data_IF_872090009527
#
_entry.id   IF_872090009527
#
_cell.length_a   1.000
_cell.length_b   1.000
_cell.length_c   1.000
_cell.angle_alpha   90.00
_cell.angle_beta   90.00
_cell.angle_gamma   90.00
#
_symmetry.space_group_name_H-M   'P 1'
#
loop_
_entity.id
_entity.type
_entity.pdbx_description
1 polymer ?
#
# COMPACT_ATOMS: atom_id res chain seq x y z
N UNK A 1 -9.41 6.74 11.89
CA UNK A 1 -8.48 5.42 11.94
C UNK A 1 -6.76 5.92 11.48
N UNK A 2 -6.00 5.79 11.86
CA UNK A 2 -4.75 6.25 11.61
C UNK A 2 -4.72 5.75 9.62
N UNK A 3 -4.33 7.05 9.03
CA UNK A 3 -4.14 6.16 7.19
C UNK A 3 -3.26 4.96 6.85
N UNK A 4 -2.27 4.34 8.02
CA UNK A 4 -1.76 2.83 7.92
C UNK A 4 -2.48 2.24 8.05
N UNK A 5 -3.36 2.49 8.78
CA UNK A 5 -4.46 1.24 9.56
C UNK A 5 -5.90 0.94 8.03
N UNK A 6 -5.86 1.99 7.40
CA UNK A 6 -6.59 2.34 6.48
C UNK A 6 -5.73 1.44 5.15
N UNK A 7 -4.71 1.58 5.10
CA UNK A 7 -3.83 0.94 3.90
C UNK A 7 -3.60 -0.57 4.11
N UNK A 8 -3.24 -1.14 5.40
CA UNK A 8 -3.06 -2.58 6.02
C UNK A 8 -4.85 -3.00 5.53
N UNK A 9 -6.06 -2.42 6.11
CA UNK A 9 -7.26 -2.54 5.35
C UNK A 9 -7.22 -3.16 3.78
N UNK A 10 -6.99 -1.99 3.11
CA UNK A 10 -6.82 -2.32 1.80
C UNK A 10 -6.15 -3.45 1.35
N UNK A 11 -4.85 -3.92 1.70
CA UNK A 11 -4.07 -4.47 1.24
C UNK A 11 -4.45 -6.23 1.73
N UNK A 12 -5.15 -6.34 2.81
CA UNK A 12 -5.60 -7.49 3.68
C UNK A 12 -6.55 -8.08 3.07
N UNK A 13 -7.48 -7.32 1.98
CA UNK A 13 -8.98 -7.92 1.26
C UNK A 13 -8.51 -8.68 0.23
N UNK A 14 -6.87 -8.27 -0.53
CA UNK A 14 -6.24 -9.40 -1.05
C UNK A 14 -4.91 -9.77 -0.77
N UNK A 15 -4.09 -9.72 0.30
CA UNK A 15 -2.90 -10.46 0.25
C UNK A 15 -3.31 -10.65 1.77
N UNK A 16 -4.24 -10.34 2.07
CA UNK A 16 -4.74 -11.12 3.97
C UNK A 16 -3.46 -10.83 4.86
N UNK A 17 -2.66 -12.28 5.42
CA UNK A 17 -1.80 -11.26 6.41
C UNK A 17 -0.66 -10.82 6.30
N UNK A 18 -0.13 -11.21 5.01
CA UNK A 18 1.14 -10.55 4.29
C UNK A 18 0.87 -8.73 4.23
N UNK A 19 -0.66 -8.32 4.16
CA UNK A 19 -0.75 -7.02 3.97
C UNK A 19 0.01 -5.82 5.26
N UNK A 20 0.34 -5.94 5.77
CA UNK A 20 0.99 -5.10 7.18
C UNK A 20 2.92 -5.55 6.59
N UNK A 21 3.39 -6.85 7.07
CA UNK A 21 4.82 -7.25 6.35
C UNK A 21 5.10 -6.50 5.25
N UNK A 22 4.14 -6.40 3.96
CA UNK A 22 3.83 -5.56 3.16
C UNK A 22 4.17 -4.39 2.42
N UNK A 23 2.96 -3.64 3.73
CA UNK A 23 3.03 -1.91 3.80
C UNK A 23 4.66 -1.59 4.23
N UNK A 24 4.86 -2.40 5.58
CA UNK A 24 6.10 -1.94 5.65
C UNK A 24 7.48 -2.19 5.26
N UNK A 25 7.33 -3.04 4.44
CA UNK A 25 8.44 -3.09 2.88
C UNK A 25 8.53 -1.87 1.85
N UNK A 26 7.10 -1.62 1.58
CA UNK A 26 6.82 -0.62 0.27
C UNK A 26 7.39 1.16 1.42
N UNK A 27 7.06 0.96 2.34
CA UNK A 27 7.68 2.27 3.27
C UNK A 27 8.91 2.39 3.39
N UNK A 28 9.73 0.95 3.70
CA UNK A 28 10.97 1.39 4.57
C UNK A 28 11.95 1.38 3.41
N UNK A 29 11.64 0.69 1.98
CA UNK A 29 12.73 1.01 1.01
C UNK A 29 12.16 1.84 0.08
N UNK A 30 11.33 2.47 -0.31
CA UNK A 30 10.91 3.36 -1.08
C UNK A 30 10.08 4.59 -0.74
N UNK A 31 9.80 4.35 0.26
CA UNK A 31 9.46 6.23 1.17
C UNK A 31 10.28 6.99 1.82
N UNK A 32 11.06 5.31 2.77
CA UNK A 32 12.18 5.94 3.56
C UNK A 32 11.05 6.17 4.84
N UNK A 33 10.31 5.96 5.12
CA UNK A 33 9.46 5.93 6.29
C UNK A 33 8.68 4.31 6.46
N UNK A 34 8.03 4.97 8.15
CA UNK A 34 7.87 3.98 8.74
C UNK A 34 6.36 4.21 8.43
N UNK A 35 5.34 3.07 8.43
CA UNK A 35 3.85 3.06 7.63
C UNK A 35 3.12 3.93 8.74
N UNK A 36 3.25 4.16 10.18
CA UNK A 36 2.52 5.28 11.22
C UNK A 36 2.97 6.64 11.17
N UNK A 37 3.75 6.92 9.95
CA UNK A 37 4.04 8.14 9.47
C UNK A 37 3.75 8.43 8.54
N UNK A 38 2.74 7.55 7.74
CA UNK A 38 1.65 8.14 6.24
C UNK A 38 1.57 9.09 6.64
N UNK A 39 1.66 10.18 5.30
CA UNK A 39 0.35 11.13 5.15
C UNK A 39 -0.27 11.40 4.36
N UNK A 40 -1.04 12.05 4.12
CA UNK A 40 -2.04 12.11 2.51
C UNK A 40 -1.37 12.35 1.43
N UNK A 41 0.52 13.42 1.54
CA UNK A 41 1.09 13.40 0.81
C UNK A 41 1.76 12.30 0.21
N UNK A 42 1.92 11.31 1.10
CA UNK A 42 2.89 9.99 0.54
C UNK A 42 1.77 9.42 -0.72
N UNK A 43 0.68 9.02 -0.62
CA UNK A 43 -0.46 8.13 -1.26
C UNK A 43 0.25 8.23 -3.12
N UNK A 44 0.30 9.25 -3.42
CA UNK A 44 0.52 8.98 -4.96
C UNK A 44 1.74 8.07 -5.05
N UNK A 45 2.96 8.00 -4.64
CA UNK A 45 4.24 7.24 -4.61
C UNK A 45 4.34 5.82 -3.70
N UNK A 46 3.07 5.67 -2.33
CA UNK A 46 2.95 4.50 -2.04
C UNK A 46 2.17 3.76 -2.91
N UNK A 47 0.87 4.29 -3.99
CA UNK A 47 0.33 3.37 -4.91
C UNK A 47 1.31 3.21 -6.02
N UNK A 48 2.34 3.94 -6.37
CA UNK A 48 2.89 3.51 -7.23
C UNK A 48 3.66 2.43 -6.92
N UNK A 49 4.45 2.21 -5.58
CA UNK A 49 5.14 1.00 -5.28
C UNK A 49 4.42 -0.04 -4.85
N UNK A 50 3.20 -0.15 -3.95
CA UNK A 50 2.38 -1.23 -4.06
C UNK A 50 1.81 -1.57 -5.27
N UNK A 51 1.82 -1.10 -6.62
CA UNK A 51 1.21 -1.73 -8.06
C UNK A 51 2.42 -2.39 -8.38
N UNK A 52 3.78 -1.98 -7.99
CA UNK A 52 4.74 -2.63 -8.69
C UNK A 52 4.80 -3.60 -7.80
N UNK A 53 4.79 -3.49 -6.61
CA UNK A 53 5.18 -4.73 -5.44
C UNK A 53 4.39 -5.85 -5.89
N UNK A 54 2.46 -5.22 -6.08
CA UNK A 54 1.71 -6.49 -6.37
C UNK A 54 1.32 -6.85 -7.45
N UNK A 55 1.75 -6.23 -8.67
CA UNK A 55 1.65 -6.64 -9.88
C UNK A 55 2.73 -8.07 -10.22
N UNK A 56 4.14 -7.78 -9.38
CA UNK A 56 5.04 -8.98 -9.61
C UNK A 56 4.45 -10.69 -8.68
N UNK A 57 3.89 -10.27 -7.72
CA UNK A 57 3.57 -11.35 -6.73
C UNK A 57 2.13 -11.92 -6.99
N UNK A 58 0.76 -10.88 -7.18
CA UNK A 58 -0.33 -11.09 -6.96
C UNK A 58 -0.96 -11.16 -8.42
N UNK A 59 -0.08 -9.96 -9.39
CA UNK A 59 -0.73 -10.07 -10.72
C UNK A 59 -1.45 -8.41 -11.34
N UNK A 60 -1.38 -8.19 -12.28
CA UNK A 60 -1.53 -6.90 -12.75
C UNK A 60 -3.46 -5.89 -12.12
N UNK A 61 -4.65 -7.14 -12.62
CA UNK A 61 -5.43 -6.55 -12.07
C UNK A 61 -5.71 -6.50 -10.48
N UNK A 62 -4.78 -7.08 -9.76
CA UNK A 62 -5.00 -6.76 -8.43
C UNK A 62 -4.11 -5.80 -8.40
N UNK A 63 -3.01 -5.61 -8.39
CA UNK A 63 -2.19 -4.59 -8.39
C UNK A 63 -2.96 -2.98 -8.96
N UNK A 64 -3.67 -3.18 -10.00
CA UNK A 64 -4.51 -1.74 -10.82
C UNK A 64 -5.43 -1.40 -9.22
N UNK A 65 -6.24 -2.34 -9.07
CA UNK A 65 -7.23 -2.64 -8.04
C UNK A 65 -7.19 -1.67 -6.65
N UNK A 66 -5.88 -2.08 -5.82
CA UNK A 66 -5.03 -1.83 -4.70
C UNK A 66 -4.65 -0.42 -4.99
N UNK A 67 -3.84 0.16 -6.47
CA UNK A 67 -3.52 1.31 -6.54
C UNK A 67 -4.75 2.16 -6.34
N UNK A 68 -6.19 1.73 -7.26
CA UNK A 68 -6.74 2.85 -6.93
C UNK A 68 -7.44 2.96 -5.60
N UNK A 69 -7.58 2.30 -5.00
CA UNK A 69 -8.01 2.41 -3.47
C UNK A 69 -7.26 3.00 -2.75
N UNK A 70 -5.53 2.85 -2.45
CA UNK A 70 -5.05 3.71 -2.07
C UNK A 70 -4.92 5.49 -2.44
N UNK A 71 -5.32 5.47 -3.78
CA UNK A 71 -5.32 7.18 -4.37
C UNK A 71 -6.65 7.53 -4.19
N UNK A 72 -7.31 7.05 -3.75
CA UNK A 72 -8.75 7.33 -3.08
C UNK A 72 -8.38 7.69 -1.24
N UNK A 73 -7.76 7.39 -0.64
CA UNK A 73 -7.19 7.35 0.66
C UNK A 73 -7.02 8.88 0.87
N UNK A 74 -7.70 9.97 1.90
CA UNK A 74 -7.53 11.22 2.02
C UNK A 74 -6.79 11.18 3.42
#
# INVERSE_FOLDING_TARGET
MAINDQIVKILAEDMGPSASPFLERQCKFHLNKDPGALTASDMEELAKWVYTGAKLTIGEGIADKLKTKILAVK
#
